data_IF_442320087470
#
_entry.id   IF_442320087470
#
_cell.length_a   1.000
_cell.length_b   1.000
_cell.length_c   1.000
_cell.angle_alpha   90.00
_cell.angle_beta   90.00
_cell.angle_gamma   90.00
#
_symmetry.space_group_name_H-M   'P 1'
#
loop_
_entity.id
_entity.type
_entity.pdbx_description
1 polymer ?
#
# COMPACT_ATOMS: atom_id res chain seq x y z
N UNK A 1 -7.91 7.73 7.51
CA UNK A 1 -6.12 6.82 8.25
C UNK A 1 -6.83 6.43 9.47
N UNK A 2 -6.44 5.32 10.09
CA UNK A 2 -6.12 4.94 11.54
C UNK A 2 -5.44 5.44 11.93
N UNK A 3 -5.51 5.75 13.46
CA UNK A 3 -3.94 5.84 14.06
C UNK A 3 -3.62 4.77 14.46
N UNK A 4 -3.19 3.27 14.08
CA UNK A 4 -2.75 2.22 13.58
C UNK A 4 -3.67 1.39 12.96
N UNK A 5 -2.74 0.59 12.17
CA UNK A 5 -3.57 -0.29 11.00
C UNK A 5 -4.87 -0.95 11.63
N UNK A 6 -3.92 -1.50 13.02
CA UNK A 6 -4.50 -2.61 14.24
C UNK A 6 -6.08 -2.51 14.50
N UNK A 7 -6.23 -1.24 14.27
CA UNK A 7 -7.87 -0.50 14.58
C UNK A 7 -8.71 -0.65 13.85
N UNK A 8 -8.14 -0.99 12.20
CA UNK A 8 -9.10 -1.39 11.45
C UNK A 8 -10.25 -2.10 11.56
N UNK A 9 -10.12 -3.13 12.59
CA UNK A 9 -11.19 -4.26 12.27
C UNK A 9 -12.47 -3.64 12.78
N UNK A 10 -12.52 -2.51 13.81
CA UNK A 10 -13.68 -1.55 14.39
C UNK A 10 -14.39 -1.46 13.22
N UNK A 11 -14.13 -1.23 11.96
CA UNK A 11 -15.02 -0.74 10.78
C UNK A 11 -14.93 -2.33 9.92
N UNK A 12 -14.78 -3.33 10.50
CA UNK A 12 -15.03 -4.49 9.66
C UNK A 12 -16.28 -4.73 8.25
N UNK A 13 -17.15 -4.09 9.02
CA UNK A 13 -18.52 -4.35 8.38
C UNK A 13 -18.56 -3.37 7.35
N UNK A 14 -17.96 -2.39 7.22
CA UNK A 14 -17.52 -1.50 6.30
C UNK A 14 -17.05 -2.07 5.19
N UNK A 15 -15.62 -2.53 5.60
CA UNK A 15 -14.44 -2.92 5.15
C UNK A 15 -15.06 -3.91 4.03
N UNK A 16 -15.90 -5.07 4.01
CA UNK A 16 -16.29 -6.51 3.94
C UNK A 16 -17.62 -6.27 3.24
N UNK A 17 -18.74 -5.18 3.82
CA UNK A 17 -20.31 -5.07 3.05
C UNK A 17 -20.59 -4.04 2.38
N UNK A 18 -19.33 -3.01 1.91
CA UNK A 18 -18.95 -1.96 1.45
C UNK A 18 -17.53 -1.70 0.49
N UNK A 19 -16.61 -1.85 0.94
CA UNK A 19 -15.18 -1.75 0.47
C UNK A 19 -14.64 -2.34 -0.48
N UNK A 20 -14.75 -3.92 -0.08
CA UNK A 20 -14.54 -4.87 -0.58
C UNK A 20 -15.89 -5.18 -1.57
N UNK A 21 -16.81 -5.08 -1.75
CA UNK A 21 -17.82 -5.77 -2.27
C UNK A 21 -18.84 -4.85 -3.37
N UNK A 22 -19.14 -3.14 -2.99
CA UNK A 22 -20.07 -2.64 -3.27
C UNK A 22 -20.23 -2.59 -5.52
N UNK A 23 -18.64 -2.66 -5.76
CA UNK A 23 -19.13 -2.78 -7.04
C UNK A 23 -19.54 -3.86 -7.77
N UNK A 24 -19.22 -4.90 -7.30
CA UNK A 24 -19.84 -6.43 -7.75
C UNK A 24 -21.80 -6.33 -6.93
N UNK A 25 -21.72 -5.94 -6.21
CA UNK A 25 -23.11 -6.07 -5.79
C UNK A 25 -24.04 -5.05 -6.34
N UNK A 26 -23.31 -3.65 -6.44
CA UNK A 26 -24.21 -2.21 -6.97
C UNK A 26 -23.61 -1.61 -7.60
N UNK A 27 -22.91 -1.92 -8.50
CA UNK A 27 -21.74 -1.22 -9.94
C UNK A 27 -21.75 0.04 -10.00
N UNK A 28 -21.37 -0.01 -8.43
CA UNK A 28 -20.80 1.43 -7.68
C UNK A 28 -19.34 1.63 -7.31
N UNK A 29 -18.51 2.58 -7.60
CA UNK A 29 -17.26 2.45 -7.50
C UNK A 29 -16.49 3.51 -6.48
N UNK A 30 -15.91 2.82 -6.30
CA UNK A 30 -15.24 4.02 -4.50
C UNK A 30 -14.07 4.08 -5.21
N UNK A 31 -13.13 5.24 -4.68
CA UNK A 31 -12.09 5.53 -4.86
C UNK A 31 -11.60 5.90 -3.64
N UNK A 32 -12.38 5.50 -2.30
CA UNK A 32 -11.56 5.68 -0.61
C UNK A 32 -10.44 5.33 -0.76
N UNK A 33 -9.47 5.92 0.12
CA UNK A 33 -8.18 5.57 0.36
C UNK A 33 -8.22 5.00 2.27
N UNK A 34 -7.59 3.91 2.50
CA UNK A 34 -7.27 3.41 3.71
C UNK A 34 -6.02 3.51 3.93
N UNK A 35 -5.60 4.52 4.78
CA UNK A 35 -4.46 4.38 4.99
C UNK A 35 -4.27 3.80 6.68
N UNK A 36 -3.24 2.82 6.92
CA UNK A 36 -3.37 2.01 7.75
C UNK A 36 -2.19 1.96 8.34
N UNK A 37 -1.75 2.67 9.21
CA UNK A 37 0.06 2.28 9.95
C UNK A 37 0.72 1.12 10.12
N UNK A 38 1.34 0.30 9.70
CA UNK A 38 1.75 -1.07 9.64
C UNK A 38 3.25 -0.83 10.04
N UNK A 39 3.86 -1.92 10.91
CA UNK A 39 5.04 -2.25 10.83
C UNK A 39 5.24 -2.43 12.32
N UNK A 40 6.36 -3.71 12.20
CA UNK A 40 7.03 -4.71 13.54
C UNK A 40 7.81 -4.27 13.97
N UNK A 41 7.64 -3.36 15.18
CA UNK A 41 8.73 -2.24 15.40
C UNK A 41 8.61 -2.73 17.07
N UNK A 42 8.71 -3.37 17.70
CA UNK A 42 8.18 -4.21 18.98
C UNK A 42 7.14 -3.31 20.47
N UNK A 43 6.50 -2.56 19.34
CA UNK A 43 5.36 -1.57 20.32
C UNK A 43 4.08 -2.41 20.68
N UNK A 44 3.97 -3.91 20.66
CA UNK A 44 3.24 -5.07 21.15
C UNK A 44 2.20 -4.82 19.96
N UNK A 45 1.20 -5.90 20.24
CA UNK A 45 0.19 -6.63 19.71
C UNK A 45 -0.61 -5.58 18.54
N UNK A 46 -0.82 -4.78 19.28
CA UNK A 46 -2.00 -3.44 18.87
C UNK A 46 -1.64 -2.59 18.26
N UNK A 47 0.09 -2.43 17.88
CA UNK A 47 0.60 -1.44 17.16
C UNK A 47 1.76 -1.65 15.86
N UNK A 48 1.07 -2.82 15.27
CA UNK A 48 2.17 -3.62 14.69
C UNK A 48 1.77 -4.25 13.52
N UNK A 49 0.19 -4.82 13.47
CA UNK A 49 -0.20 -5.25 12.00
C UNK A 49 -1.54 -4.78 12.00
N UNK A 50 -1.64 -3.84 10.21
CA UNK A 50 -2.82 -4.24 9.61
C UNK A 50 -3.30 -4.76 8.87
N UNK A 51 -3.36 -6.16 9.51
CA UNK A 51 -3.42 -7.21 8.98
C UNK A 51 -3.53 -7.30 7.67
N UNK A 52 -2.72 -7.00 6.66
CA UNK A 52 -2.19 -7.44 4.90
C UNK A 52 -2.97 -8.46 4.98
N UNK A 53 -2.94 -9.53 5.41
CA UNK A 53 -3.46 -10.96 4.80
C UNK A 53 -4.68 -10.81 5.00
N UNK A 54 -5.85 -10.23 5.90
CA UNK A 54 -6.84 -10.34 5.55
C UNK A 54 -7.66 -9.42 4.38
N UNK A 55 -6.88 -8.05 4.02
CA UNK A 55 -7.40 -7.61 2.79
C UNK A 55 -6.83 -8.48 2.01
N UNK A 56 -5.78 -9.03 1.44
CA UNK A 56 -5.31 -10.45 0.34
C UNK A 56 -6.28 -11.29 -0.04
N UNK A 57 -6.78 -12.22 1.69
CA UNK A 57 -8.09 -12.54 1.34
C UNK A 57 -9.35 -12.47 0.91
N UNK A 58 -9.65 -10.66 1.03
CA UNK A 58 -10.88 -10.55 -0.06
C UNK A 58 -10.52 -9.69 -1.40
N UNK A 59 -9.63 -9.68 -1.43
CA UNK A 59 -9.37 -9.27 -3.24
C UNK A 59 -9.63 -10.11 -3.99
N UNK A 60 -10.44 -10.10 -5.18
CA UNK A 60 -10.88 -10.70 -5.98
C UNK A 60 -11.27 -9.94 -7.14
N UNK A 61 -11.39 -10.12 -8.53
CA UNK A 61 -11.55 -9.66 -9.30
C UNK A 61 -11.71 -7.96 -9.43
N UNK A 62 -10.12 -7.43 -8.93
CA UNK A 62 -9.74 -5.99 -9.09
C UNK A 62 -10.95 -5.30 -8.15
N UNK A 63 -11.68 -5.82 -7.01
CA UNK A 63 -12.09 -5.18 -6.27
C UNK A 63 -11.88 -3.89 -5.40
N UNK A 64 -10.40 -4.35 -5.13
CA UNK A 64 -9.62 -3.64 -4.03
C UNK A 64 -8.29 -3.67 -4.74
N UNK A 65 -7.18 -2.30 -4.42
CA UNK A 65 -5.94 -2.38 -4.44
C UNK A 65 -5.18 -2.23 -3.38
N UNK A 66 -4.24 -3.26 -3.20
CA UNK A 66 -3.65 -3.85 -1.81
C UNK A 66 -1.83 -3.00 -1.96
N UNK A 67 -1.28 -2.02 -1.04
CA UNK A 67 -0.07 -1.39 -1.82
C UNK A 67 0.70 -1.21 0.33
N UNK A 68 1.90 -1.28 0.16
CA UNK A 68 3.07 -1.39 1.08
C UNK A 68 4.06 -0.60 0.27
N UNK A 69 4.59 0.77 0.36
CA UNK A 69 5.62 1.58 -0.16
C UNK A 69 6.50 1.44 0.69
N UNK A 70 7.51 1.27 0.35
CA UNK A 70 8.93 1.52 0.95
C UNK A 70 9.56 3.57 0.66
N UNK A 71 9.02 4.25 -0.29
CA UNK A 71 9.59 5.29 -0.52
C UNK A 71 8.91 6.82 -0.63
N UNK A 72 9.36 7.79 -0.47
CA UNK A 72 8.32 8.74 -0.25
C UNK A 72 7.47 9.17 -2.00
N UNK A 73 8.94 8.74 -3.08
CA UNK A 73 8.42 9.46 -4.53
C UNK A 73 7.02 8.26 -4.68
N UNK A 74 7.29 6.89 -4.29
CA UNK A 74 6.23 6.02 -4.43
C UNK A 74 4.69 6.00 -3.99
N UNK A 75 4.96 6.99 -2.51
CA UNK A 75 3.63 7.23 -1.84
C UNK A 75 2.95 8.36 -2.87
N UNK A 76 3.51 9.50 -3.38
CA UNK A 76 2.97 10.41 -4.21
C UNK A 76 2.49 10.14 -5.31
N UNK A 77 2.87 9.42 -6.06
CA UNK A 77 2.75 8.77 -7.07
C UNK A 77 1.09 7.70 -7.24
N UNK A 78 1.90 6.67 -6.07
CA UNK A 78 0.32 5.95 -5.83
C UNK A 78 -0.66 6.68 -5.55
N UNK A 79 -0.81 7.79 -4.72
CA UNK A 79 -1.99 8.72 -4.25
C UNK A 79 -2.20 9.48 -5.42
N UNK A 80 -1.69 10.33 -6.28
CA UNK A 80 -1.61 10.45 -7.43
C UNK A 80 -2.60 9.90 -8.74
N UNK A 81 -2.34 8.96 -9.05
CA UNK A 81 -2.87 7.63 -9.80
C UNK A 81 -4.24 7.09 -9.04
N UNK A 82 -4.64 7.39 -7.74
CA UNK A 82 -5.76 7.36 -7.69
C UNK A 82 -6.79 8.43 -7.89
N UNK A 83 -6.02 10.06 -8.01
CA UNK A 83 -7.00 10.85 -8.13
C UNK A 83 -7.21 11.03 -9.59
N UNK A 84 -5.69 10.35 -10.28
CA UNK A 84 -5.99 11.15 -11.59
C UNK A 84 -7.03 9.86 -12.47
N UNK A 85 -6.97 8.34 -12.19
CA UNK A 85 -7.56 7.64 -12.83
C UNK A 85 -8.62 7.52 -12.74
N UNK A 86 -9.43 7.41 -14.40
CA UNK A 86 -10.95 7.34 -14.40
C UNK A 86 -11.76 6.67 -13.45
N UNK A 87 -10.89 4.96 -13.64
CA UNK A 87 -11.49 4.02 -12.72
C UNK A 87 -11.42 4.37 -11.45
N UNK A 88 -12.14 3.83 -10.25
CA UNK A 88 -11.73 3.95 -9.01
C UNK A 88 -12.20 2.83 -8.20
N UNK A 89 -11.18 2.03 -7.56
CA UNK A 89 -11.15 0.96 -6.82
C UNK A 89 -10.67 1.80 -5.54
N UNK A 90 -11.20 0.91 -4.29
CA UNK A 90 -10.00 1.20 -3.25
C UNK A 90 -9.09 1.09 -2.99
N UNK A 91 -8.49 1.81 -2.45
CA UNK A 91 -7.41 1.70 -2.20
C UNK A 91 -6.89 1.62 -0.53
N UNK A 92 -6.12 0.19 -0.62
CA UNK A 92 -5.48 0.32 1.18
C UNK A 92 -4.22 -0.20 1.12
N UNK A 93 -3.82 1.15 2.00
CA UNK A 93 -2.08 1.58 1.58
C UNK A 93 -2.04 0.84 3.45
N UNK A 94 -0.47 0.11 3.27
CA UNK A 94 -0.25 -0.11 4.75
C UNK A 94 0.93 1.07 4.88
N UNK A 95 0.99 1.85 5.20
CA UNK A 95 1.69 3.39 5.62
C UNK A 95 2.19 3.04 6.81
N UNK A 96 3.84 3.45 6.60
CA UNK A 96 4.88 2.91 7.72
C UNK A 96 4.97 4.20 8.93
N UNK A 97 5.77 3.65 9.47
CA UNK A 97 5.84 4.28 11.36
C UNK A 97 7.22 5.07 11.17
N UNK A 98 8.02 3.96 11.47
CA UNK A 98 10.05 3.68 11.35
C UNK A 98 10.02 4.68 10.33
N UNK A 99 9.37 4.35 9.02
CA UNK A 99 10.28 4.79 7.55
C UNK A 99 9.89 6.29 7.43
N UNK A 100 8.94 7.24 7.94
CA UNK A 100 8.48 8.59 7.81
C UNK A 100 9.79 9.42 8.37
N UNK A 101 10.95 8.57 9.28
CA UNK A 101 12.14 9.49 10.16
C UNK A 101 13.06 8.99 9.36
N UNK A 102 13.16 7.08 8.53
CA UNK A 102 14.62 6.90 8.43
C UNK A 102 15.02 7.58 7.06
N UNK A 103 16.75 7.44 7.99
CA UNK A 103 17.41 8.30 6.81
C UNK A 103 17.60 7.91 4.96
N UNK A 104 17.44 6.62 5.06
CA UNK A 104 17.41 6.03 4.18
C UNK A 104 16.33 6.10 2.76
N UNK A 105 15.19 6.74 3.30
CA UNK A 105 13.71 6.38 3.09
C UNK A 105 13.20 7.74 2.63
N UNK A 106 14.15 8.19 1.69
CA UNK A 106 13.95 9.67 0.96
C UNK A 106 14.00 9.41 -0.25
N UNK A 107 13.50 10.63 -1.18
CA UNK A 107 13.19 10.49 -2.27
C UNK A 107 13.89 11.95 -2.91
N UNK A 108 13.96 11.94 -4.27
CA UNK A 108 14.75 12.60 -4.50
C UNK A 108 13.76 13.59 -5.38
N UNK A 109 13.49 15.37 -5.84
CA UNK A 109 12.63 15.78 -5.91
C UNK A 109 12.23 15.35 -7.76
N UNK A 110 13.37 14.87 -8.21
CA UNK A 110 13.41 14.44 -9.72
C UNK A 110 12.80 13.01 -9.97
N UNK A 111 12.63 12.47 -8.79
CA UNK A 111 11.91 11.08 -8.78
C UNK A 111 10.54 11.66 -8.87
N UNK A 112 9.89 12.72 -8.08
CA UNK A 112 8.41 13.02 -8.00
C UNK A 112 8.14 13.70 -9.60
N UNK A 113 8.49 14.40 -10.16
CA UNK A 113 8.61 15.09 -11.23
C UNK A 113 8.90 14.48 -12.41
N UNK A 114 9.96 13.82 -12.68
CA UNK A 114 9.74 13.01 -13.78
C UNK A 114 9.28 11.22 -13.51
N UNK A 115 9.26 10.59 -12.33
CA UNK A 115 9.14 9.73 -12.10
C UNK A 115 7.54 8.65 -11.85
N UNK A 116 7.50 8.09 -12.13
CA UNK A 116 5.71 7.41 -11.84
C UNK A 116 5.37 5.86 -10.72
N UNK A 117 4.81 5.72 -10.68
CA UNK A 117 4.41 4.35 -10.13
C UNK A 117 4.58 3.11 -10.33
N UNK A 118 5.81 2.55 -9.45
CA UNK A 118 6.27 1.47 -10.22
C UNK A 118 5.73 0.47 -9.10
N UNK A 119 5.12 -0.86 -9.75
CA UNK A 119 4.39 -1.93 -9.03
C UNK A 119 5.36 -2.65 -8.23
N UNK A 120 6.80 -3.13 -8.89
CA UNK A 120 7.71 -3.48 -8.40
C UNK A 120 8.88 -2.54 -8.38
N UNK A 121 9.68 -2.35 -7.59
CA UNK A 121 11.21 -2.11 -7.53
C UNK A 121 12.03 -2.95 -7.62
N UNK A 122 12.93 -2.53 -8.23
CA UNK A 122 14.51 -3.65 -8.66
C UNK A 122 15.46 -2.96 -7.82
N UNK A 123 16.23 -3.87 -7.47
CA UNK A 123 17.78 -3.65 -6.51
C UNK A 123 18.33 -3.05 -7.72
N UNK A 124 18.58 -1.40 -7.40
CA UNK A 124 19.65 -0.65 -8.51
C UNK A 124 20.93 -1.14 -7.92
N UNK A 125 21.35 -1.84 -6.87
CA UNK A 125 22.63 -2.50 -6.93
C UNK A 125 23.26 -3.14 -7.48
N UNK A 126 22.44 -3.72 -7.71
CA UNK A 126 23.16 -4.85 -8.92
C UNK A 126 23.47 -4.12 -10.40
N UNK A 127 24.66 -4.65 -11.24
CA UNK A 127 24.84 -4.32 -12.32
C UNK A 127 24.76 -5.22 -13.52
N UNK A 128 24.83 -6.52 -13.07
CA UNK A 128 25.03 -7.24 -13.80
C UNK A 128 23.61 -8.98 -13.48
N UNK A 129 22.59 -8.79 -13.52
CA UNK A 129 22.31 -9.37 -13.86
C UNK A 129 21.56 -11.05 -13.93
N UNK A 130 22.92 -11.55 -14.46
CA UNK A 130 23.29 -12.63 -14.93
C UNK A 130 24.43 -13.57 -13.76
N UNK A 131 24.89 -12.34 -12.88
CA UNK A 131 25.26 -12.80 -11.16
C UNK A 131 24.75 -13.40 -10.64
N UNK A 132 23.55 -13.25 -10.24
CA UNK A 132 22.62 -13.16 -9.27
C UNK A 132 22.32 -14.88 -9.22
N UNK A 133 22.53 -15.24 -8.15
CA UNK A 133 21.97 -16.78 -7.72
C UNK A 133 21.02 -17.03 -7.12
N UNK A 134 20.67 -15.85 -6.37
CA UNK A 134 18.95 -16.10 -5.39
C UNK A 134 18.37 -14.83 -5.49
N UNK A 135 17.06 -14.57 -5.53
CA UNK A 135 16.57 -13.28 -5.58
C UNK A 135 15.27 -13.24 -3.96
N UNK A 136 15.65 -12.31 -3.35
CA UNK A 136 14.56 -12.10 -2.16
C UNK A 136 13.23 -11.19 -2.56
N UNK A 137 12.30 -11.75 -2.75
CA UNK A 137 11.29 -10.39 -3.17
C UNK A 137 10.37 -10.16 -1.38
N UNK A 138 10.43 -9.31 -1.11
CA UNK A 138 10.03 -8.29 -0.54
C UNK A 138 8.86 -7.16 -0.67
N UNK A 139 8.48 -6.83 0.85
CA UNK A 139 7.22 -5.64 1.16
C UNK A 139 7.85 -5.01 1.82
#
# INVERSE_FOLDING_TARGET
EAQFGDFCNAAQVIIDQFIASTEDKWERLSGLVMMLPHGFEGQGPEHSSGRLERFLMLAAEDNIQIVNLTTPAQHFHCLRRQAYRKWKKPLIMMTPKSLLRHPKCTSDIGELVQGEFHPVLDDTTITDPQTVTRILLCS
#
